data_IF_577464198291
#
_entry.id   IF_577464198291
#
_cell.length_a   1.000
_cell.length_b   1.000
_cell.length_c   1.000
_cell.angle_alpha   90.00
_cell.angle_beta   90.00
_cell.angle_gamma   90.00
#
_symmetry.space_group_name_H-M   'P 1'
#
loop_
_entity.id
_entity.type
_entity.pdbx_description
1 polymer ?
#
# COMPACT_ATOMS: atom_id res chain seq x y z
N UNK A 1 6.19 -5.07 13.79
CA UNK A 1 5.37 -4.47 12.83
C UNK A 1 5.82 -4.68 11.97
N UNK A 2 5.72 -5.40 10.58
CA UNK A 2 6.48 -5.40 9.37
C UNK A 2 5.19 -4.74 8.51
N UNK A 3 5.31 -3.43 8.33
CA UNK A 3 4.76 -2.28 7.46
C UNK A 3 4.37 -2.76 6.05
N UNK A 4 3.40 -3.22 5.39
CA UNK A 4 3.41 -3.29 3.57
C UNK A 4 3.33 -1.59 3.02
N UNK A 5 4.02 -1.57 1.66
CA UNK A 5 3.68 -0.62 0.71
C UNK A 5 1.91 -0.37 0.76
N UNK A 6 0.95 -1.18 1.24
CA UNK A 6 -0.28 -1.12 1.37
C UNK A 6 -0.57 -0.38 2.23
N UNK A 7 -0.27 -0.70 3.76
CA UNK A 7 -0.64 0.06 4.50
C UNK A 7 0.15 0.84 4.88
N UNK A 8 1.21 2.30 4.09
CA UNK A 8 1.77 2.83 4.26
C UNK A 8 0.65 3.99 3.06
N UNK A 9 0.45 3.26 2.41
CA UNK A 9 -0.49 4.36 1.13
C UNK A 9 -2.24 4.27 2.11
N UNK A 10 -2.63 3.60 2.73
CA UNK A 10 -3.70 3.87 3.54
C UNK A 10 -3.73 4.62 4.88
N UNK A 11 -2.07 4.83 5.76
CA UNK A 11 -1.85 5.49 6.60
C UNK A 11 -1.70 7.09 5.70
N UNK A 12 -1.35 7.00 4.74
CA UNK A 12 -1.34 9.00 4.18
C UNK A 12 -2.95 9.00 3.35
N UNK A 13 -3.64 7.87 2.83
CA UNK A 13 -5.01 8.59 2.32
C UNK A 13 -5.49 7.63 2.23
N UNK A 14 -6.94 7.24 1.89
CA UNK A 14 -8.02 5.98 2.13
C UNK A 14 -8.06 5.86 0.83
N UNK A 15 -8.07 7.39 0.11
CA UNK A 15 -8.14 7.21 -1.49
C UNK A 15 -6.49 7.14 -2.13
N UNK A 16 -6.10 6.95 -1.26
CA UNK A 16 -4.49 6.44 -2.05
C UNK A 16 -4.35 5.08 -1.85
N UNK A 17 -4.28 4.61 -0.58
CA UNK A 17 -4.42 3.34 -0.61
C UNK A 17 -5.74 2.34 -1.98
N UNK A 18 -6.70 3.05 -2.15
CA UNK A 18 -7.55 2.62 -3.02
C UNK A 18 -7.20 2.65 -4.07
N UNK A 19 -6.51 3.29 -4.87
CA UNK A 19 -5.71 3.70 -6.09
C UNK A 19 -4.34 3.13 -6.35
N UNK A 20 -3.72 2.53 -5.15
CA UNK A 20 -2.86 1.88 -5.41
C UNK A 20 -2.41 0.41 -5.78
N UNK A 21 -1.38 0.74 -7.04
CA UNK A 21 -1.48 -0.80 -7.75
C UNK A 21 -0.14 -0.91 -7.26
N UNK A 22 0.96 -0.73 -7.46
CA UNK A 22 2.11 -0.86 -7.02
C UNK A 22 2.94 0.38 -6.05
N UNK A 23 4.05 -0.58 -5.60
CA UNK A 23 5.03 0.95 -5.40
C UNK A 23 6.10 1.25 -6.28
N UNK A 24 7.11 1.89 -5.85
CA UNK A 24 8.77 1.70 -6.33
C UNK A 24 9.06 2.33 -5.48
N UNK A 25 10.61 1.26 -5.04
CA UNK A 25 11.10 1.22 -3.45
C UNK A 25 12.61 1.55 -4.11
N UNK A 26 13.64 2.53 -4.00
CA UNK A 26 14.91 2.51 -4.62
C UNK A 26 15.10 1.80 -5.74
N UNK A 27 13.94 2.54 -7.18
CA UNK A 27 13.84 2.26 -8.66
C UNK A 27 13.80 0.92 -8.81
N UNK A 28 13.11 0.13 -7.57
CA UNK A 28 12.68 -1.51 -7.98
C UNK A 28 11.03 -1.49 -8.35
N UNK A 29 10.47 -1.58 -8.78
CA UNK A 29 8.97 -2.07 -9.03
C UNK A 29 8.74 -3.19 -7.95
N UNK A 30 7.74 -2.72 -7.01
CA UNK A 30 7.50 -3.90 -5.69
C UNK A 30 5.28 -3.82 -5.72
N UNK A 31 5.48 -5.25 -5.24
CA UNK A 31 3.87 -5.11 -5.42
C UNK A 31 3.62 -4.66 -4.05
N UNK A 32 2.32 -4.23 -3.94
CA UNK A 32 1.93 -3.64 -2.99
C UNK A 32 1.83 -4.70 -1.23
N UNK A 33 2.27 -5.73 -1.34
CA UNK A 33 2.32 -6.47 -0.26
C UNK A 33 3.53 -6.21 0.31
N UNK A 34 4.85 -5.81 -0.67
CA UNK A 34 6.32 -5.83 0.08
C UNK A 34 6.34 -4.75 1.64
N UNK A 35 6.91 -5.69 2.23
CA UNK A 35 7.17 -5.14 3.60
C UNK A 35 8.32 -4.04 3.52
N UNK A 36 7.78 -2.45 3.97
CA UNK A 36 9.04 -1.46 3.75
C UNK A 36 9.77 -2.08 4.97
N UNK A 37 11.14 -1.22 4.79
CA UNK A 37 12.25 -1.16 5.66
C UNK A 37 12.36 0.43 6.06
N UNK A 38 12.77 0.48 7.50
CA UNK A 38 13.23 2.34 8.20
C UNK A 38 13.96 2.59 6.61
N UNK A 39 14.26 3.54 5.96
CA UNK A 39 14.82 4.32 5.27
C UNK A 39 15.00 4.20 3.84
N UNK A 40 13.67 3.49 3.48
CA UNK A 40 13.53 3.19 2.13
C UNK A 40 12.64 4.39 1.74
N UNK A 41 13.23 4.63 1.08
CA UNK A 41 12.44 6.12 -0.46
C UNK A 41 11.10 5.09 -1.02
N UNK A 42 10.00 5.40 -0.42
CA UNK A 42 8.23 4.32 -1.80
C UNK A 42 8.09 5.85 -2.11
N UNK A 43 8.10 5.31 -3.65
CA UNK A 43 7.18 6.68 -4.34
C UNK A 43 5.50 5.28 -4.33
N UNK A 44 4.52 5.89 -3.95
CA UNK A 44 3.35 4.63 -4.64
C UNK A 44 2.93 5.16 -5.96
N UNK A 45 2.51 4.36 -6.57
CA UNK A 45 2.18 4.56 -8.29
C UNK A 45 0.45 4.20 -8.35
N UNK A 46 -0.06 5.03 -8.45
CA UNK A 46 -1.63 4.89 -7.98
C UNK A 46 -1.87 5.01 -9.62
N UNK A 47 -3.45 4.70 -10.23
CA UNK A 47 -4.39 4.83 -11.30
C UNK A 47 -5.82 5.51 -11.24
N UNK A 48 -6.02 5.84 -12.25
CA UNK A 48 -6.96 6.87 -12.54
C UNK A 48 -8.39 5.96 -11.47
N UNK A 49 -8.53 4.43 -12.00
CA UNK A 49 -9.46 3.97 -11.39
C UNK A 49 -9.41 3.09 -9.54
N UNK A 50 -10.30 2.89 -8.99
CA UNK A 50 -10.18 2.44 -7.67
C UNK A 50 -9.83 0.84 -7.83
N UNK A 51 -8.71 0.76 -7.42
CA UNK A 51 -7.83 -0.53 -7.16
C UNK A 51 -9.35 -1.60 -6.58
N UNK A 52 -10.19 -2.80 -6.99
CA UNK A 52 -11.14 -3.63 -6.10
C UNK A 52 -9.50 -4.32 -5.49
N UNK A 53 -8.94 -4.50 -4.79
CA UNK A 53 -8.18 -5.10 -3.84
C UNK A 53 -8.75 -7.12 -3.53
N UNK A 54 -8.34 -7.98 -3.77
CA UNK A 54 -8.36 -9.14 -3.13
C UNK A 54 -8.91 -9.17 -1.55
N UNK A 55 -10.09 -9.77 -0.97
CA UNK A 55 -10.40 -9.86 0.24
C UNK A 55 -9.29 -9.98 1.75
N UNK A 56 -8.51 -10.69 0.62
CA UNK A 56 -6.93 -11.44 1.34
C UNK A 56 -5.92 -10.21 1.70
N UNK A 57 -6.21 -9.50 0.84
CA UNK A 57 -5.10 -8.06 1.51
C UNK A 57 -5.84 -7.29 1.93
N UNK A 58 -7.42 -7.34 2.29
CA UNK A 58 -7.83 -6.80 3.53
C UNK A 58 -7.52 -6.88 4.46
N UNK A 59 -7.59 -8.66 4.64
CA UNK A 59 -6.73 -9.30 6.12
C UNK A 59 -5.49 -8.98 6.46
N UNK A 60 -4.55 -8.38 5.35
CA UNK A 60 -3.02 -8.39 5.83
C UNK A 60 -2.87 -7.70 6.00
N UNK A 61 -3.86 -6.36 5.74
CA UNK A 61 -3.83 -4.76 6.08
C UNK A 61 -4.05 -4.73 7.65
N UNK A 62 -3.25 -4.55 8.63
CA UNK A 62 -3.24 -4.46 10.33
C UNK A 62 -3.50 -2.92 10.65
N UNK A 63 -3.95 -1.81 9.93
CA UNK A 63 -4.56 -0.57 9.87
C UNK A 63 -6.13 -0.33 10.41
N UNK A 64 -6.14 0.07 11.25
CA UNK A 64 -7.94 0.30 11.87
C UNK A 64 -8.24 1.42 11.04
N UNK A 65 -7.67 2.16 10.02
CA UNK A 65 -8.35 2.96 9.40
C UNK A 65 -8.72 2.20 7.96
N UNK A 66 -8.52 0.92 7.12
CA UNK A 66 -8.89 0.51 6.74
C UNK A 66 -10.51 -0.30 6.90
N UNK A 67 -10.72 -0.58 7.97
CA UNK A 67 -12.06 -0.70 8.47
C UNK A 67 -13.55 0.05 9.17
N UNK A 68 -13.02 1.08 8.77
CA UNK A 68 -14.14 2.45 9.28
C UNK A 68 -14.73 3.19 8.12
#
# INVERSE_FOLDING_TARGET
MQSIVLDFAFQVHTEVGNHCIAAIIQRERVEPDHVLKDGDQVKIVLQEKPVLFEPRLQELCKTPRARS
#
